data_IF_723271365225
#
_entry.id   IF_723271365225
#
_cell.length_a   1.000
_cell.length_b   1.000
_cell.length_c   1.000
_cell.angle_alpha   90.00
_cell.angle_beta   90.00
_cell.angle_gamma   90.00
#
_symmetry.space_group_name_H-M   'P 1'
#
loop_
_entity.id
_entity.type
_entity.pdbx_description
1 polymer ?
#
# COMPACT_ATOMS: atom_id res chain seq x y z
N UNK A 1 0.64 15.96 23.28
CA UNK A 1 1.18 14.81 23.03
C UNK A 1 1.14 14.39 21.40
N UNK A 2 1.38 14.34 20.49
CA UNK A 2 1.09 13.83 18.87
C UNK A 2 1.25 13.04 18.76
N UNK A 3 1.05 12.04 17.73
CA UNK A 3 1.27 10.47 17.49
C UNK A 3 1.18 10.09 15.75
N UNK A 4 1.81 9.76 15.13
CA UNK A 4 1.71 8.95 13.97
C UNK A 4 1.62 7.44 13.87
N UNK A 5 0.70 6.46 13.44
CA UNK A 5 0.17 5.53 13.05
C UNK A 5 0.51 4.98 11.69
N UNK A 6 1.45 4.25 11.57
CA UNK A 6 1.33 3.46 10.23
C UNK A 6 0.17 1.91 10.34
N UNK A 7 -0.51 2.05 10.11
CA UNK A 7 -2.27 1.64 9.70
C UNK A 7 -1.86 0.41 8.35
N UNK A 8 -2.82 -0.47 8.30
CA UNK A 8 -2.98 -0.83 6.78
C UNK A 8 -4.35 -1.40 6.67
N UNK A 9 -4.35 -0.88 5.35
CA UNK A 9 -5.27 -1.43 4.38
C UNK A 9 -6.25 -3.23 5.24
N UNK A 10 -5.21 -3.42 5.63
CA UNK A 10 -5.98 -5.13 5.86
C UNK A 10 -6.35 -5.04 7.37
N UNK A 11 -6.44 -3.94 7.50
CA UNK A 11 -7.79 -3.67 9.17
C UNK A 11 -9.12 -4.06 8.81
N UNK A 12 -9.23 -3.92 7.24
CA UNK A 12 -10.26 -3.96 6.61
C UNK A 12 -11.50 -5.31 6.53
N UNK A 13 -9.66 -6.12 6.53
CA UNK A 13 -10.13 -7.67 6.17
C UNK A 13 -10.67 -8.02 4.61
N UNK A 14 -11.45 -8.69 4.31
CA UNK A 14 -11.98 -8.58 2.90
C UNK A 14 -13.48 -7.79 2.94
N UNK A 15 -13.07 -6.54 2.41
CA UNK A 15 -14.38 -5.29 2.52
C UNK A 15 -15.40 -5.52 1.50
N UNK A 16 -16.60 -5.23 1.92
CA UNK A 16 -17.40 -5.47 1.01
C UNK A 16 -17.64 -4.76 -0.05
N UNK A 17 -17.33 -3.46 0.19
CA UNK A 17 -17.81 -2.51 -1.25
C UNK A 17 -16.19 -1.81 -1.42
N UNK A 18 -15.99 -2.15 -2.51
CA UNK A 18 -15.07 -0.47 -3.05
C UNK A 18 -15.34 0.30 -3.77
N UNK A 19 -14.95 1.08 -3.80
CA UNK A 19 -13.36 1.74 -3.01
C UNK A 19 -13.86 1.93 -1.20
N UNK A 20 -12.74 0.95 -0.41
CA UNK A 20 -12.81 1.14 0.70
C UNK A 20 -12.53 2.51 1.59
N UNK A 21 -14.13 3.04 1.92
CA UNK A 21 -14.36 4.09 2.81
C UNK A 21 -13.46 4.02 4.69
N UNK A 22 -13.08 4.86 4.92
CA UNK A 22 -12.44 5.03 6.31
C UNK A 22 -13.69 5.00 7.30
N UNK A 23 -14.86 4.48 6.84
CA UNK A 23 -15.93 4.08 7.90
C UNK A 23 -16.42 2.55 7.70
N UNK A 24 -15.37 1.79 6.56
CA UNK A 24 -15.78 0.55 6.24
C UNK A 24 -15.42 -0.32 7.82
N UNK A 25 -15.94 -1.26 8.14
CA UNK A 25 -16.01 -1.71 9.19
C UNK A 25 -14.55 -2.83 9.46
N UNK A 26 -14.18 -2.58 10.85
CA UNK A 26 -13.78 -4.36 10.50
C UNK A 26 -13.65 -5.26 10.57
N UNK A 27 -12.99 -5.88 9.85
CA UNK A 27 -13.34 -7.17 9.66
C UNK A 27 -12.18 -8.53 10.01
N UNK A 28 -13.05 -9.82 10.43
CA UNK A 28 -11.81 -10.57 10.48
C UNK A 28 -10.60 -10.17 10.14
N UNK A 29 -9.04 -10.15 10.26
CA UNK A 29 -7.93 -9.83 10.43
C UNK A 29 -7.78 -11.41 9.40
N UNK A 30 -7.51 -11.13 7.77
CA UNK A 30 -6.89 -12.24 7.63
C UNK A 30 -5.55 -12.94 7.18
N UNK A 31 -4.28 -12.41 8.55
CA UNK A 31 -3.09 -12.81 9.02
C UNK A 31 -2.64 -12.19 10.09
N UNK A 32 -1.91 -12.49 11.14
CA UNK A 32 -1.70 -11.98 11.71
C UNK A 32 -1.20 -10.76 12.05
N UNK A 33 -0.69 -10.33 10.71
CA UNK A 33 0.32 -8.75 10.52
C UNK A 33 -1.15 -7.84 10.65
N UNK A 34 -2.43 -8.06 9.91
CA UNK A 34 -3.47 -7.45 10.14
C UNK A 34 -3.92 -7.10 11.42
N UNK A 35 -3.92 -7.89 12.07
CA UNK A 35 -4.56 -8.28 13.46
C UNK A 35 -4.03 -7.20 14.54
N UNK A 36 -2.67 -7.34 14.24
CA UNK A 36 -1.45 -6.48 15.13
C UNK A 36 -1.77 -5.05 14.61
N UNK A 37 -2.18 -4.47 13.56
CA UNK A 37 -2.44 -3.33 13.31
C UNK A 37 -4.25 -2.56 13.72
N UNK A 38 -4.98 -4.07 13.83
CA UNK A 38 -5.90 -3.87 14.29
C UNK A 38 -6.11 -3.66 15.89
N UNK A 39 -5.65 -4.40 16.57
CA UNK A 39 -5.18 -3.89 17.66
C UNK A 39 -4.50 -2.88 18.23
N UNK A 40 -3.84 -2.48 17.34
CA UNK A 40 -2.56 -1.06 17.35
C UNK A 40 -3.78 0.07 17.56
N UNK A 41 -4.69 0.01 16.58
CA UNK A 41 -5.45 1.01 16.22
C UNK A 41 -6.53 1.39 17.41
N UNK A 42 -7.08 0.05 17.97
CA UNK A 42 -7.97 0.07 19.38
C UNK A 42 -7.26 0.46 20.92
N UNK A 43 -5.83 0.35 20.87
CA UNK A 43 -5.25 0.71 21.75
C UNK A 43 -4.96 1.96 21.49
N UNK A 44 -4.57 2.69 20.17
CA UNK A 44 -4.33 4.06 20.14
C UNK A 44 -5.56 4.77 20.62
N UNK A 45 -6.76 4.64 19.84
CA UNK A 45 -8.09 4.95 19.99
C UNK A 45 -8.17 4.92 21.74
N UNK A 46 -8.13 4.05 22.88
CA UNK A 46 -8.12 4.11 24.09
C UNK A 46 -7.41 4.94 24.87
N UNK A 47 -6.19 4.91 24.28
CA UNK A 47 -4.98 5.83 25.06
C UNK A 47 -5.42 7.56 24.95
N UNK A 48 -5.91 7.87 23.81
CA UNK A 48 -6.55 9.42 23.35
C UNK A 48 -7.88 9.65 23.86
N UNK A 49 -8.69 8.71 24.58
CA UNK A 49 -9.75 8.62 25.49
C UNK A 49 -9.45 8.84 27.31
N UNK A 50 -8.02 8.34 27.45
CA UNK A 50 -7.63 8.41 28.71
C UNK A 50 -6.23 9.55 28.61
N UNK A 51 -5.85 10.28 27.82
CA UNK A 51 -4.73 11.11 28.04
C UNK A 51 -5.23 12.10 26.98
N UNK A 52 -4.06 13.46 27.04
CA UNK A 52 -3.70 14.48 25.82
C UNK A 52 -3.72 13.99 24.67
N UNK A 53 -3.55 12.58 24.63
CA UNK A 53 -2.40 12.37 23.07
C UNK A 53 -3.94 12.44 21.78
N UNK A 54 -3.13 13.29 20.97
CA UNK A 54 -3.82 13.23 19.76
C UNK A 54 -2.96 12.43 18.94
N UNK A 55 -3.99 11.84 17.88
CA UNK A 55 -3.10 10.58 16.85
C UNK A 55 -4.04 10.34 15.74
N UNK A 56 -2.89 10.37 14.50
CA UNK A 56 -3.37 9.97 13.23
C UNK A 56 -3.31 9.00 12.73
N UNK A 57 -3.95 7.62 12.43
CA UNK A 57 -3.55 6.47 11.82
C UNK A 57 -3.74 6.94 10.26
N UNK A 58 -2.32 6.46 9.82
CA UNK A 58 -2.68 6.35 8.23
C UNK A 58 -2.98 4.99 7.53
N UNK A 59 -3.89 4.53 7.47
CA UNK A 59 -3.93 3.60 6.35
C UNK A 59 -3.33 3.21 5.03
N UNK A 60 -2.42 2.41 5.25
CA UNK A 60 -1.56 2.45 3.55
C UNK A 60 -2.02 1.38 2.90
N UNK A 61 -1.99 1.39 1.68
CA UNK A 61 -2.55 0.31 0.85
C UNK A 61 -1.12 -0.06 0.58
N UNK A 62 -0.82 -0.48 -0.98
CA UNK A 62 0.56 -1.08 -1.15
C UNK A 62 1.45 -0.01 -1.90
N UNK A 63 2.28 0.62 -0.93
CA UNK A 63 3.77 1.35 -1.25
C UNK A 63 4.53 0.73 -1.84
N UNK A 64 4.83 1.30 -3.30
CA UNK A 64 5.77 0.89 -4.21
C UNK A 64 6.70 1.96 -4.23
N UNK A 65 7.80 1.93 -5.25
CA UNK A 65 8.69 2.58 -6.23
C UNK A 65 9.81 3.04 -5.40
N UNK A 66 10.61 3.58 -5.65
CA UNK A 66 12.04 4.35 -4.61
C UNK A 66 11.65 6.24 -4.83
N UNK A 67 12.69 6.42 -4.18
CA UNK A 67 12.94 8.06 -4.43
C UNK A 67 14.26 8.24 -5.78
N UNK A 68 13.73 9.57 -6.44
CA UNK A 68 13.77 9.34 -7.89
C UNK A 68 15.65 9.71 -7.78
N UNK A 69 16.12 9.50 -6.53
CA UNK A 69 17.76 9.82 -6.55
C UNK A 69 18.26 8.19 -7.01
N UNK A 70 17.51 7.29 -6.96
CA UNK A 70 17.69 5.80 -6.79
C UNK A 70 18.88 5.24 -5.72
N UNK A 71 19.10 6.55 -4.54
CA UNK A 71 20.30 6.15 -3.15
C UNK A 71 19.42 5.29 -2.22
N UNK A 72 17.56 5.48 -2.65
CA UNK A 72 17.22 4.86 -1.52
C UNK A 72 16.04 3.82 -2.18
N UNK A 73 15.89 2.75 -1.72
CA UNK A 73 14.36 2.31 -2.09
C UNK A 73 14.36 0.98 -1.54
N UNK A 74 13.43 -0.16 -1.55
CA UNK A 74 12.73 -0.99 -0.73
C UNK A 74 13.65 -2.21 -1.12
N UNK A 75 14.46 -2.76 -0.23
CA UNK A 75 16.06 -3.68 -0.59
C UNK A 75 15.52 -4.81 0.74
N UNK A 76 14.17 -6.21 0.46
CA UNK A 76 14.14 -6.88 1.55
C UNK A 76 15.08 -7.79 1.33
N UNK A 77 15.77 -7.81 2.86
CA UNK A 77 16.58 -9.53 3.56
C UNK A 77 15.61 -11.04 2.75
N UNK A 78 16.59 -11.62 1.73
CA UNK A 78 16.06 -12.90 1.69
C UNK A 78 15.07 -12.68 0.36
N UNK A 79 13.85 -14.12 0.27
CA UNK A 79 12.91 -14.10 -0.77
C UNK A 79 11.97 -12.68 -0.35
N UNK A 80 11.72 -12.00 -1.49
CA UNK A 80 10.55 -10.93 -0.75
C UNK A 80 9.20 -11.51 -1.11
N UNK A 81 8.73 -10.90 0.10
CA UNK A 81 7.09 -11.34 -0.04
C UNK A 81 5.85 -10.42 -0.65
N UNK A 82 6.80 -9.33 -0.96
CA UNK A 82 5.50 -8.11 -2.01
C UNK A 82 5.96 -8.32 -3.46
N UNK A 83 5.43 -8.04 -4.26
CA UNK A 83 5.04 -8.65 -5.70
C UNK A 83 5.92 -7.42 -6.27
N UNK A 84 6.38 -6.32 -5.75
CA UNK A 84 7.15 -5.49 -6.80
C UNK A 84 9.04 -5.81 -6.57
N UNK A 85 9.12 -5.94 -5.18
CA UNK A 85 10.61 -6.71 -5.44
C UNK A 85 10.29 -7.59 -6.15
N UNK A 86 9.84 -8.60 -5.88
CA UNK A 86 9.91 -9.88 -6.97
C UNK A 86 10.11 -10.00 -8.17
N UNK A 87 9.16 -8.74 -8.58
CA UNK A 87 8.96 -7.99 -10.18
C UNK A 87 10.06 -7.56 -10.60
N UNK A 88 11.34 -7.11 -9.37
CA UNK A 88 12.43 -5.98 -10.19
C UNK A 88 13.12 -7.25 -10.06
N UNK A 89 13.38 -8.03 -9.22
CA UNK A 89 14.36 -9.23 -9.16
C UNK A 89 14.00 -10.33 -10.11
N UNK A 90 12.82 -10.49 -10.82
CA UNK A 90 12.97 -11.62 -11.61
C UNK A 90 13.30 -10.92 -12.79
N UNK A 91 13.28 -9.74 -13.29
CA UNK A 91 13.39 -8.87 -14.37
C UNK A 91 14.97 -8.54 -14.59
N UNK A 92 15.77 -8.50 -13.26
CA UNK A 92 17.21 -8.04 -13.30
C UNK A 92 17.83 -9.46 -13.32
N UNK A 93 16.98 -10.67 -13.55
CA UNK A 93 17.44 -12.24 -13.09
C UNK A 93 17.87 -12.89 -12.32
N UNK A 94 17.63 -12.43 -10.93
CA UNK A 94 17.86 -12.66 -10.00
C UNK A 94 16.95 -13.85 -9.50
N UNK A 95 15.80 -13.65 -9.76
CA UNK A 95 14.67 -14.71 -9.55
C UNK A 95 14.36 -15.55 -10.95
N UNK A 96 14.51 -16.53 -11.12
CA UNK A 96 14.43 -17.30 -12.40
C UNK A 96 12.75 -17.11 -13.48
N UNK A 97 11.59 -17.07 -12.45
CA UNK A 97 10.42 -17.28 -12.35
C UNK A 97 9.47 -16.38 -11.28
N UNK A 98 8.58 -15.42 -11.27
CA UNK A 98 7.64 -15.29 -10.49
C UNK A 98 6.35 -15.96 -11.11
N UNK A 99 5.82 -16.24 -9.65
CA UNK A 99 4.62 -17.35 -9.32
C UNK A 99 3.32 -15.64 -9.08
N UNK A 100 2.29 -16.01 -9.59
CA UNK A 100 1.32 -15.18 -10.05
C UNK A 100 0.25 -16.20 -9.17
N UNK A 101 -0.28 -16.15 -7.66
CA UNK A 101 -1.27 -16.51 -7.07
C UNK A 101 -2.48 -16.08 -7.30
N UNK A 102 -3.04 -17.18 -7.62
CA UNK A 102 -4.39 -17.39 -8.71
C UNK A 102 -4.57 -16.35 -9.87
N UNK A 103 -5.50 -16.86 -10.61
CA UNK A 103 -5.91 -16.89 -11.71
C UNK A 103 -7.26 -16.61 -12.19
N UNK A 104 -8.57 -16.70 -11.12
CA UNK A 104 -9.68 -17.27 -11.19
C UNK A 104 -10.36 -16.62 -9.98
N UNK A 105 -9.96 -15.49 -9.46
CA UNK A 105 -10.87 -14.81 -8.80
C UNK A 105 -11.59 -13.95 -9.81
N UNK A 106 -12.73 -13.61 -9.11
CA UNK A 106 -13.86 -12.63 -9.37
C UNK A 106 -13.42 -11.14 -10.04
N UNK A 107 -12.39 -10.78 -10.80
CA UNK A 107 -11.64 -9.67 -11.41
C UNK A 107 -11.77 -10.07 -12.36
N UNK A 108 -11.30 -8.82 -13.51
CA UNK A 108 -11.33 -8.89 -14.46
C UNK A 108 -10.36 -9.70 -15.42
N UNK A 109 -9.30 -10.00 -14.65
CA UNK A 109 -8.44 -10.78 -15.48
C UNK A 109 -8.12 -11.81 -14.39
N UNK A 110 -8.38 -11.96 -13.42
CA UNK A 110 -8.82 -13.27 -12.44
C UNK A 110 -7.76 -13.53 -11.77
N UNK A 111 -6.82 -11.93 -11.62
CA UNK A 111 -5.84 -12.01 -10.14
C UNK A 111 -6.40 -10.60 -9.81
N UNK A 112 -5.65 -11.13 -8.34
CA UNK A 112 -5.86 -10.29 -7.22
C UNK A 112 -5.49 -8.59 -7.50
N UNK A 113 -6.19 -7.83 -7.25
CA UNK A 113 -6.51 -6.34 -7.60
C UNK A 113 -6.03 -5.15 -6.14
N UNK A 114 -4.91 -4.30 -6.12
CA UNK A 114 -4.44 -4.08 -5.06
C UNK A 114 -4.40 -2.19 -5.47
N UNK A 115 -4.41 -1.22 -4.54
CA UNK A 115 -4.05 -0.12 -5.25
C UNK A 115 -2.68 0.63 -4.34
N UNK A 116 -1.92 0.70 -5.79
CA UNK A 116 -0.39 0.75 -5.67
C UNK A 116 0.05 2.28 -5.61
N UNK A 117 0.61 2.60 -4.47
CA UNK A 117 1.28 4.41 -4.33
C UNK A 117 2.15 4.17 -4.03
N UNK A 118 2.89 5.23 -4.93
CA UNK A 118 4.24 5.64 -4.59
C UNK A 118 4.74 6.47 -3.13
N UNK A 119 6.07 5.59 -2.81
CA UNK A 119 6.34 5.53 -1.81
C UNK A 119 6.55 6.86 -1.11
N UNK A 120 7.33 8.49 -1.88
CA UNK A 120 7.30 9.42 -1.71
C UNK A 120 5.95 10.45 -1.42
N UNK A 121 4.76 9.81 -1.95
CA UNK A 121 3.68 10.35 -1.74
C UNK A 121 3.08 10.09 -0.98
N UNK A 122 3.47 8.97 -0.19
CA UNK A 122 3.12 7.92 1.07
C UNK A 122 3.94 9.05 1.83
N UNK A 123 5.14 9.62 1.68
CA UNK A 123 6.35 10.37 2.69
C UNK A 123 5.06 11.83 3.06
N UNK A 124 5.30 12.26 1.87
CA UNK A 124 4.09 13.48 1.47
C UNK A 124 3.16 13.63 3.06
N UNK A 125 2.42 12.61 2.90
CA UNK A 125 1.39 11.99 3.23
C UNK A 125 1.81 12.41 4.87
N UNK A 126 2.87 11.94 5.39
CA UNK A 126 2.95 11.97 6.69
C UNK A 126 3.39 12.91 7.09
N UNK A 127 3.98 14.33 5.90
CA UNK A 127 4.56 15.29 6.96
C UNK A 127 2.91 16.26 6.68
N UNK A 128 2.29 16.16 6.08
CA UNK A 128 0.81 16.77 5.71
C UNK A 128 -0.07 15.98 7.23
N UNK A 129 0.10 14.58 7.49
CA UNK A 129 -0.56 14.50 8.86
C UNK A 129 0.20 15.02 10.28
N UNK A 130 1.51 15.41 10.14
CA UNK A 130 2.14 16.05 11.17
C UNK A 130 2.11 17.24 11.35
N UNK A 131 1.89 18.00 10.47
CA UNK A 131 1.77 19.92 10.43
C UNK A 131 0.19 19.87 10.74
N UNK A 132 -0.77 18.66 10.37
CA UNK A 132 -2.29 18.74 10.93
C UNK A 132 -2.18 18.49 12.60
N UNK A 133 -1.46 17.91 13.19
CA UNK A 133 -0.87 17.77 14.44
C UNK A 133 -0.34 18.58 14.77
N UNK A 134 0.29 19.12 14.34
CA UNK A 134 1.18 20.42 15.06
C UNK A 134 0.17 21.97 15.24
N UNK A 135 -0.46 21.98 14.08
CA UNK A 135 -1.37 23.08 13.84
C UNK A 135 -2.63 23.38 14.91
N UNK A 136 -2.98 21.58 15.56
CA UNK A 136 -4.17 21.52 16.23
C UNK A 136 -5.17 21.26 15.03
N UNK A 137 -5.55 21.33 13.77
CA UNK A 137 -6.45 21.23 12.86
C UNK A 137 -7.03 19.85 12.46
N UNK A 138 -7.07 19.33 13.99
CA UNK A 138 -7.43 17.35 13.57
C UNK A 138 -8.81 17.76 14.21
N UNK A 139 -10.18 17.19 14.18
CA UNK A 139 -11.63 16.97 14.65
C UNK A 139 -11.69 16.60 15.40
N UNK A 140 -11.16 15.22 15.72
CA UNK A 140 -11.42 14.04 16.80
C UNK A 140 -9.61 13.78 17.55
N UNK A 141 -9.45 13.44 18.61
CA UNK A 141 -8.07 13.21 19.10
C UNK A 141 -7.43 11.80 18.79
N UNK A 142 -8.20 11.43 18.21
CA UNK A 142 -7.90 10.21 16.69
C UNK A 142 -8.62 10.43 15.62
N UNK A 143 -8.12 10.33 14.39
CA UNK A 143 -8.03 10.32 13.16
C UNK A 143 -7.58 9.50 12.15
N UNK A 144 -8.66 9.09 11.06
CA UNK A 144 -8.12 8.04 10.65
C UNK A 144 -7.94 8.10 9.26
N UNK A 145 -6.73 8.13 8.25
CA UNK A 145 -7.31 8.33 6.82
C UNK A 145 -6.60 7.17 5.58
N UNK A 146 -7.41 7.18 5.05
CA UNK A 146 -6.99 6.00 3.48
C UNK A 146 -5.75 6.77 3.30
N UNK A 147 -5.03 5.95 2.70
CA UNK A 147 -3.37 6.62 1.96
C UNK A 147 -2.91 5.98 0.63
N UNK A 148 -3.98 6.15 -0.17
CA UNK A 148 -3.59 5.60 -1.60
C UNK A 148 -4.01 6.44 -2.71
N UNK A 149 -4.16 5.38 -4.28
CA UNK A 149 -4.39 6.57 -5.50
C UNK A 149 -5.87 6.16 -5.26
N UNK A 150 -6.43 5.44 -5.08
CA UNK A 150 -7.88 5.24 -5.18
C UNK A 150 -7.88 4.43 -6.88
N UNK A 151 -7.31 3.83 -7.04
CA UNK A 151 -7.28 3.19 -8.33
C UNK A 151 -6.75 1.78 -8.23
N UNK A 152 -7.87 0.68 -7.98
CA UNK A 152 -7.03 -0.65 -8.48
C UNK A 152 -6.58 -0.96 -9.71
N UNK A 153 -5.64 -2.05 -9.32
CA UNK A 153 -4.54 -2.80 -10.42
C UNK A 153 -4.37 -4.40 -10.44
N UNK A 154 -4.86 -4.78 -11.23
CA UNK A 154 -4.76 -6.59 -11.21
C UNK A 154 -2.64 -6.36 -10.98
N UNK A 155 -2.51 -7.84 -10.51
CA UNK A 155 -1.68 -8.60 -10.78
C UNK A 155 -0.78 -8.23 -12.27
N UNK A 156 -1.59 -8.14 -13.29
CA UNK A 156 -1.16 -8.51 -14.50
C UNK A 156 -0.78 -7.38 -15.09
N UNK A 157 -2.30 -6.09 -15.01
CA UNK A 157 -2.09 -4.55 -15.31
C UNK A 157 -0.44 -4.39 -14.61
N UNK A 158 0.00 -4.74 -13.29
CA UNK A 158 1.67 -4.11 -12.63
C UNK A 158 2.58 -5.12 -13.73
N UNK A 159 2.51 -5.85 -14.28
CA UNK A 159 3.42 -7.06 -14.67
C UNK A 159 3.84 -5.86 -16.56
N UNK A 160 2.57 -6.30 -16.87
CA UNK A 160 2.34 -5.47 -18.23
C UNK A 160 3.01 -4.09 -18.65
N UNK A 161 2.75 -3.13 -17.16
CA UNK A 161 2.73 -1.55 -16.89
C UNK A 161 4.29 -1.69 -16.62
N UNK A 162 5.01 -2.93 -16.02
CA UNK A 162 6.25 -2.87 -15.48
C UNK A 162 7.47 -3.20 -16.93
N UNK A 163 6.47 -3.91 -17.57
CA UNK A 163 7.17 -4.48 -19.03
C UNK A 163 7.54 -3.32 -19.78
N UNK A 164 6.44 -2.64 -20.05
CA UNK A 164 6.64 -1.15 -20.65
C UNK A 164 7.92 -0.11 -20.02
N UNK A 165 7.34 -0.01 -18.94
CA UNK A 165 8.79 0.85 -18.09
C UNK A 165 9.96 0.73 -18.42
N UNK A 166 10.38 -0.91 -18.16
CA UNK A 166 11.43 -1.40 -18.01
C UNK A 166 12.01 -1.67 -19.46
N UNK A 167 11.29 -2.20 -20.40
CA UNK A 167 11.70 -2.76 -21.46
C UNK A 167 11.92 -4.07 -21.66
N UNK A 168 11.64 -5.09 -20.33
CA UNK A 168 12.09 -6.03 -19.91
C UNK A 168 10.75 -7.07 -19.83
N UNK A 169 11.26 -8.40 -20.63
CA UNK A 169 9.87 -9.21 -20.57
C UNK A 169 9.96 -10.40 -19.18
N UNK A 170 9.02 -9.99 -18.22
CA UNK A 170 9.01 -10.71 -17.20
C UNK A 170 8.84 -12.36 -17.88
N UNK A 171 9.50 -13.46 -16.85
CA UNK A 171 9.09 -14.78 -17.10
C UNK A 171 8.10 -14.86 -15.50
N UNK A 172 6.58 -15.40 -16.11
CA UNK A 172 6.29 -15.32 -14.65
C UNK A 172 5.37 -16.90 -15.11
N UNK A 173 4.59 -17.72 -14.02
CA UNK A 173 3.37 -18.49 -14.15
C UNK A 173 2.03 -17.95 -12.81
N UNK A 174 1.18 -18.66 -13.82
CA UNK A 174 -0.29 -18.82 -13.12
C UNK A 174 -0.12 -19.70 -11.92
N UNK A 175 -0.15 -19.64 -10.55
CA UNK A 175 -0.10 -20.95 -9.58
C UNK A 175 -1.61 -20.41 -8.97
N UNK A 176 -2.03 -21.87 -7.91
CA UNK A 176 -2.93 -21.65 -6.95
C UNK A 176 -2.80 -20.80 -6.32
N UNK A 177 -4.08 -20.14 -5.68
CA UNK A 177 -4.54 -18.85 -4.74
C UNK A 177 -3.26 -19.35 -3.93
N UNK A 178 -2.98 -17.99 -2.82
CA UNK A 178 -2.01 -18.07 -2.04
C UNK A 178 -3.51 -18.11 -0.97
N UNK A 179 -3.03 -18.37 0.37
CA UNK A 179 -4.04 -18.71 1.65
C UNK A 179 -4.02 -17.22 2.15
N UNK A 180 -5.13 -16.48 2.46
CA UNK A 180 -5.44 -15.26 3.15
C UNK A 180 -5.01 -14.01 2.27
N UNK A 181 -5.10 -14.28 0.94
CA UNK A 181 -5.29 -13.26 0.01
C UNK A 181 -6.82 -12.59 -0.30
N UNK A 182 -6.41 -11.33 -0.49
CA UNK A 182 -7.83 -10.36 -0.71
C UNK A 182 -8.06 -10.68 -1.88
N UNK A 183 -9.52 -10.56 -2.28
CA UNK A 183 -9.65 -10.38 -3.86
C UNK A 183 -9.18 -9.22 -4.47
N UNK A 184 -9.92 -8.15 -3.81
CA UNK A 184 -9.64 -6.78 -4.54
C UNK A 184 -9.57 -5.75 -3.18
N UNK A 185 -8.92 -4.54 -2.96
CA UNK A 185 -8.44 -3.88 -1.79
C UNK A 185 -7.70 -2.78 -2.66
N UNK A 186 -8.95 -1.56 -2.70
CA UNK A 186 -8.11 -0.01 -3.69
C UNK A 186 -9.50 1.06 -2.30
N UNK A 187 -8.63 2.30 -2.38
CA UNK A 187 -8.94 3.00 -1.40
C UNK A 187 -10.26 4.17 -2.01
N UNK A 188 -10.84 4.85 -1.30
CA UNK A 188 -11.91 5.65 -1.35
C UNK A 188 -10.89 6.82 -0.99
N UNK A 189 -9.84 7.65 -1.55
CA UNK A 189 -9.31 8.87 -0.90
C UNK A 189 -10.06 10.48 -0.56
N UNK A 190 -11.13 10.19 -0.96
CA UNK A 190 -11.57 11.68 -0.47
C UNK A 190 -11.84 12.40 0.78
N UNK A 191 -11.74 11.41 1.48
CA UNK A 191 -11.18 11.78 3.03
C UNK A 191 -9.84 13.00 2.82
N UNK A 192 -8.86 11.98 2.37
CA UNK A 192 -7.50 12.47 2.59
C UNK A 192 -7.39 13.89 1.85
N UNK A 193 -8.34 13.49 0.42
CA UNK A 193 -7.98 14.55 -0.36
C UNK A 193 -9.00 15.96 0.08
N UNK A 194 -9.76 16.08 1.43
CA UNK A 194 -10.74 17.25 1.49
C UNK A 194 -10.00 17.32 2.69
N UNK A 195 -9.81 16.70 3.69
CA UNK A 195 -8.72 17.20 5.00
C UNK A 195 -7.61 17.11 4.94
N UNK A 196 -6.59 16.30 4.54
CA UNK A 196 -5.43 16.32 4.42
C UNK A 196 -5.02 17.38 3.34
N UNK A 197 -5.97 18.05 2.34
CA UNK A 197 -5.63 18.58 1.23
C UNK A 197 -4.10 17.95 0.59
N UNK A 198 -4.40 16.92 0.49
CA UNK A 198 -3.49 15.72 0.19
C UNK A 198 -3.53 14.53 -1.03
N UNK A 199 -3.09 14.23 -2.07
CA UNK A 199 -3.40 13.88 -3.09
C UNK A 199 -2.36 12.91 -3.85
N UNK A 200 -2.31 11.30 -4.37
CA UNK A 200 -1.30 11.25 -4.69
C UNK A 200 -0.88 11.78 -6.06
N UNK A 201 0.25 11.90 -6.48
CA UNK A 201 0.31 12.65 -7.85
C UNK A 201 1.00 11.46 -8.75
N UNK A 202 1.86 10.66 -8.26
CA UNK A 202 2.56 9.65 -9.14
C UNK A 202 1.46 8.47 -9.49
N UNK A 203 1.71 7.79 -10.78
CA UNK A 203 0.87 7.20 -10.92
C UNK A 203 1.51 5.73 -11.56
N UNK A 204 0.92 4.56 -11.28
CA UNK A 204 1.84 3.13 -11.61
C UNK A 204 2.66 2.95 -11.95
N UNK A 205 2.30 3.41 -14.01
CA UNK A 205 4.44 3.59 -14.24
C UNK A 205 4.97 3.92 -14.01
N UNK A 206 5.01 5.16 -13.59
CA UNK A 206 6.14 5.97 -12.66
C UNK A 206 6.52 5.15 -11.21
N UNK A 207 5.96 4.81 -11.01
CA UNK A 207 6.19 4.11 -9.08
C UNK A 207 6.87 3.06 -9.80
N UNK A 208 6.05 2.22 -10.62
CA UNK A 208 7.21 0.90 -11.20
C UNK A 208 8.95 1.36 -11.98
N UNK A 209 8.60 2.26 -12.38
CA UNK A 209 9.89 3.03 -13.35
C UNK A 209 11.02 3.69 -12.56
N UNK A 210 10.29 4.09 -11.24
CA UNK A 210 11.27 4.71 -9.67
C UNK A 210 11.87 3.28 -9.21
N UNK A 211 11.18 2.37 -8.87
CA UNK A 211 11.96 1.09 -8.53
C UNK A 211 12.46 0.35 -9.26
N UNK A 212 12.54 0.11 -10.70
CA UNK A 212 13.40 -0.73 -11.62
C UNK A 212 14.65 0.39 -11.47
N UNK A 213 14.65 1.60 -11.67
CA UNK A 213 16.04 2.88 -11.82
C UNK A 213 16.56 2.28 -10.53
N UNK A 214 15.72 2.03 -9.26
CA UNK A 214 16.49 1.58 -8.10
C UNK A 214 17.16 0.46 -7.95
N UNK A 215 16.29 -0.84 -8.41
CA UNK A 215 17.27 -2.17 -8.63
C UNK A 215 18.22 -2.42 -9.54
N UNK A 216 17.98 -1.30 -10.38
CA UNK A 216 19.17 -1.00 -11.74
C UNK A 216 20.83 -0.78 -10.53
N UNK A 217 20.39 -0.05 -9.56
CA UNK A 217 21.75 0.48 -9.43
C UNK A 217 22.46 -0.72 -8.18
N UNK A 218 21.75 -1.70 -7.57
CA UNK A 218 21.95 -2.62 -6.82
C UNK A 218 22.69 -3.76 -6.84
N UNK A 219 23.77 -3.61 -8.01
CA UNK A 219 24.68 -4.53 -9.00
C UNK A 219 25.18 -5.84 -8.02
#
# INVERSE_FOLDING_TARGET
SNFIFSSSCTVYGQADTMPITEKAPFKAAESPYGNTKQIGEEIIADTTKATRLKAIALRYFNPIGAHKSAKIGELPIGIPQNLIPFVTQTAAGIRKELSVFGGDYPTPDGTAVRDYIHVVDLAKAHIVALKRLIENKNRSDFEVFNIGTGKGSSVLEVIRAFEKVSGQKLNYKIVGRREGDIIEAYADTSLANNELEWKAEYNLEEALASAWHWQQTLK
#
